data_IF_579868804135
#
_entry.id   IF_579868804135
#
_cell.length_a   1.000
_cell.length_b   1.000
_cell.length_c   1.000
_cell.angle_alpha   90.00
_cell.angle_beta   90.00
_cell.angle_gamma   90.00
#
_symmetry.space_group_name_H-M   'P 1'
#
loop_
_entity.id
_entity.type
_entity.pdbx_description
1 polymer ?
#
# COMPACT_ATOMS: atom_id res chain seq x y z
N UNK A 1 23.96 -6.05 -19.04
CA UNK A 1 23.03 -5.84 -17.83
C UNK A 1 21.90 -5.74 -18.78
N UNK A 2 21.31 -6.98 -18.90
CA UNK A 2 19.75 -6.93 -19.50
C UNK A 2 18.73 -6.02 -19.01
N UNK A 3 18.08 -4.72 -19.41
CA UNK A 3 17.03 -4.21 -18.89
C UNK A 3 16.08 -4.77 -19.08
N UNK A 4 16.00 -5.67 -17.64
CA UNK A 4 14.21 -6.57 -17.46
C UNK A 4 13.65 -5.79 -17.95
N UNK A 5 12.37 -5.70 -18.90
CA UNK A 5 11.08 -5.08 -19.01
C UNK A 5 10.06 -5.19 -17.71
N UNK A 6 10.53 -4.50 -17.03
CA UNK A 6 9.27 -4.34 -15.66
C UNK A 6 7.48 -4.55 -16.26
N UNK A 7 7.51 -5.92 -16.18
CA UNK A 7 5.75 -6.40 -17.32
C UNK A 7 5.24 -6.27 -16.18
N UNK A 8 4.20 -5.39 -15.45
CA UNK A 8 2.97 -6.23 -15.21
C UNK A 8 2.37 -7.03 -15.42
N UNK A 9 2.03 -8.24 -14.83
CA UNK A 9 1.46 -9.14 -15.47
C UNK A 9 0.20 -9.92 -14.77
N UNK A 10 -0.77 -9.71 -15.55
CA UNK A 10 -2.14 -10.26 -14.62
C UNK A 10 -2.55 -11.36 -13.31
N UNK A 11 -3.05 -10.75 -13.03
CA UNK A 11 -3.30 -12.06 -11.50
C UNK A 11 -4.36 -11.98 -11.07
N UNK A 12 -5.20 -13.10 -10.72
CA UNK A 12 -6.23 -13.27 -10.20
C UNK A 12 -5.83 -13.60 -8.30
N UNK A 13 -6.96 -13.03 -7.68
CA UNK A 13 -7.03 -13.00 -6.58
C UNK A 13 -7.69 -13.81 -6.07
N UNK A 14 -7.67 -14.74 -5.09
CA UNK A 14 -8.74 -16.25 -4.59
C UNK A 14 -9.45 -15.47 -3.50
N UNK A 15 -10.52 -14.86 -3.67
CA UNK A 15 -11.26 -14.32 -1.81
C UNK A 15 -12.59 -15.26 -1.85
N UNK A 16 -12.58 -16.68 -1.40
CA UNK A 16 -13.36 -17.46 -1.02
C UNK A 16 -13.90 -17.86 -2.60
N UNK A 17 -15.22 -17.69 -2.91
CA UNK A 17 -15.42 -18.29 -4.17
C UNK A 17 -15.60 -17.15 -5.38
N UNK A 18 -14.58 -15.58 -4.97
CA UNK A 18 -14.57 -14.67 -5.98
C UNK A 18 -13.23 -14.45 -6.24
N UNK A 19 -12.70 -14.13 -7.66
CA UNK A 19 -11.40 -14.02 -8.09
C UNK A 19 -11.72 -12.56 -8.83
N UNK A 20 -10.68 -11.78 -7.93
CA UNK A 20 -10.40 -10.71 -8.35
C UNK A 20 -9.24 -10.01 -9.17
N UNK A 21 -9.43 -9.40 -10.05
CA UNK A 21 -8.21 -8.43 -10.57
C UNK A 21 -7.11 -7.61 -9.95
N UNK A 22 -6.14 -8.26 -10.66
CA UNK A 22 -5.08 -7.64 -9.73
C UNK A 22 -3.91 -7.70 -11.10
N UNK A 23 -2.55 -7.02 -10.50
CA UNK A 23 -1.31 -6.83 -11.59
C UNK A 23 -0.38 -7.08 -10.68
N UNK A 24 0.85 -8.02 -11.12
CA UNK A 24 1.89 -8.56 -10.19
C UNK A 24 2.66 -8.28 -10.80
N UNK A 25 4.11 -8.18 -10.33
CA UNK A 25 5.41 -7.68 -10.93
C UNK A 25 6.73 -8.43 -9.83
N UNK A 26 7.09 -9.53 -10.45
CA UNK A 26 8.10 -10.14 -9.95
C UNK A 26 9.76 -9.67 -9.25
N UNK A 27 10.13 -10.03 -8.73
CA UNK A 27 11.14 -9.15 -7.50
C UNK A 27 11.81 -10.55 -7.08
N UNK A 28 13.02 -9.73 -6.34
CA UNK A 28 13.64 -10.73 -5.31
C UNK A 28 13.94 -10.19 -4.11
N UNK A 29 13.66 -8.49 -4.04
CA UNK A 29 14.21 -7.75 -2.90
C UNK A 29 12.61 -7.93 -1.63
N UNK A 30 13.08 -8.41 -0.62
CA UNK A 30 12.41 -8.25 0.64
C UNK A 30 12.41 -6.81 1.77
N UNK A 31 11.12 -6.69 2.17
CA UNK A 31 9.94 -7.31 1.63
C UNK A 31 9.35 -7.18 0.91
N UNK A 32 8.24 -7.74 0.29
CA UNK A 32 7.50 -7.31 -0.99
C UNK A 32 6.73 -6.36 -0.70
N UNK A 33 5.94 -6.13 -1.83
CA UNK A 33 4.50 -4.63 -1.13
C UNK A 33 3.35 -5.17 -1.69
N UNK A 34 2.49 -5.17 -0.89
CA UNK A 34 0.88 -5.09 -0.90
C UNK A 34 0.81 -3.45 -1.19
N UNK A 35 -0.11 -3.43 -2.35
CA UNK A 35 -0.56 -1.62 -2.53
C UNK A 35 -2.23 -1.87 -2.37
N UNK A 36 -2.54 -1.35 -1.94
CA UNK A 36 -4.26 -1.09 -1.23
C UNK A 36 -4.42 0.12 -2.40
N UNK A 37 -5.39 -0.54 -2.91
CA UNK A 37 -5.73 0.98 -3.46
C UNK A 37 -7.34 1.96 -2.65
N UNK A 38 -7.29 2.76 -3.19
CA UNK A 38 -7.91 3.48 -2.53
C UNK A 38 -9.82 2.66 -2.52
N UNK A 39 -10.55 2.70 -1.40
CA UNK A 39 -12.33 2.28 -1.21
C UNK A 39 -12.56 2.51 -3.08
N UNK A 40 -13.52 1.40 -3.22
CA UNK A 40 -14.40 1.88 -4.58
C UNK A 40 -14.73 2.51 -4.95
N UNK A 41 -15.47 3.65 -3.90
CA UNK A 41 -16.18 4.90 -4.48
C UNK A 41 -15.14 5.94 -5.12
N UNK A 42 -13.92 6.02 -3.94
CA UNK A 42 -12.63 6.79 -4.54
C UNK A 42 -11.75 6.47 -6.04
N UNK A 43 -12.04 5.00 -5.97
CA UNK A 43 -11.13 4.55 -7.45
C UNK A 43 -11.03 3.02 -7.71
N UNK A 44 -9.73 2.83 -8.28
CA UNK A 44 -9.58 1.59 -8.57
C UNK A 44 -7.56 1.43 -8.37
N UNK A 45 -7.45 -0.05 -8.91
CA UNK A 45 -5.90 -0.36 -8.61
C UNK A 45 -4.83 0.73 -9.47
N UNK A 46 -5.78 1.59 -10.81
CA UNK A 46 -5.26 2.24 -11.59
C UNK A 46 -5.21 3.54 -10.89
N UNK A 47 -5.26 4.30 -9.64
CA UNK A 47 -5.36 5.31 -9.32
C UNK A 47 -3.62 5.68 -9.48
N UNK A 48 -3.37 7.09 -9.84
CA UNK A 48 -2.33 7.29 -10.04
C UNK A 48 -1.15 7.00 -9.03
N UNK A 49 -1.57 6.93 -7.78
CA UNK A 49 -0.39 6.73 -6.69
C UNK A 49 -0.41 5.51 -6.05
N UNK A 50 -1.56 4.68 -6.57
CA UNK A 50 -1.19 2.81 -6.93
C UNK A 50 0.07 2.52 -7.65
N UNK A 51 -0.41 2.93 -9.11
CA UNK A 51 0.31 3.15 -10.29
C UNK A 51 1.91 3.24 -9.27
N UNK A 52 2.14 4.57 -9.38
CA UNK A 52 3.35 4.82 -8.70
C UNK A 52 3.94 3.85 -7.84
N UNK A 53 3.45 3.77 -6.63
CA UNK A 53 3.66 2.85 -5.44
C UNK A 53 3.85 1.46 -6.30
N UNK A 54 3.56 0.94 -7.10
CA UNK A 54 3.77 -0.54 -8.05
C UNK A 54 4.89 -0.71 -8.61
N UNK A 55 5.08 0.41 -9.67
CA UNK A 55 6.45 0.89 -10.41
C UNK A 55 7.51 1.41 -9.90
N UNK A 56 7.64 1.85 -8.54
CA UNK A 56 8.65 2.17 -7.82
C UNK A 56 9.72 0.89 -7.02
N UNK A 57 8.20 0.35 -6.27
CA UNK A 57 8.72 -1.19 -5.75
C UNK A 57 9.26 -1.96 -6.64
N UNK A 58 8.40 -2.47 -7.98
CA UNK A 58 9.09 -3.24 -9.22
C UNK A 58 10.59 -2.54 -9.20
N UNK A 59 10.65 -1.40 -9.79
CA UNK A 59 12.05 -1.24 -10.73
C UNK A 59 13.23 -0.88 -8.59
N UNK A 60 12.64 -1.27 -7.84
CA UNK A 60 13.46 -1.31 -6.43
C UNK A 60 14.30 -3.06 -6.57
N UNK A 61 13.54 -3.90 -7.41
CA UNK A 61 13.47 -5.32 -7.45
C UNK A 61 12.77 -6.25 -6.24
N UNK A 62 11.27 -4.98 -5.69
CA UNK A 62 10.47 -5.82 -4.88
C UNK A 62 9.75 -6.56 -5.72
N UNK A 63 9.12 -8.18 -5.24
CA UNK A 63 7.44 -8.14 -5.69
C UNK A 63 6.65 -7.13 -4.79
N UNK A 64 5.64 -7.11 -6.03
CA UNK A 64 4.31 -6.17 -5.74
C UNK A 64 3.21 -6.51 -6.31
N UNK A 65 2.14 -6.70 -5.58
CA UNK A 65 0.98 -7.10 -6.17
C UNK A 65 0.14 -5.34 -5.87
N UNK A 66 -0.72 -5.01 -6.62
CA UNK A 66 -1.71 -4.27 -6.75
C UNK A 66 -3.34 -5.07 -7.34
N UNK A 67 -4.28 -4.59 -6.62
CA UNK A 67 -5.33 -5.43 -7.05
C UNK A 67 -6.57 -4.75 -6.88
N UNK A 68 -7.89 -4.81 -7.37
CA UNK A 68 -9.23 -4.74 -7.73
C UNK A 68 -10.27 -4.69 -6.08
N UNK A 69 -10.97 -3.93 -5.47
CA UNK A 69 -11.72 -4.82 -4.70
C UNK A 69 -12.72 -5.31 -5.60
N UNK A 70 -13.58 -6.44 -4.36
CA UNK A 70 -14.90 -6.89 -5.69
C UNK A 70 -16.05 -5.75 -6.26
N UNK A 71 -16.15 -6.52 -7.18
CA UNK A 71 -17.15 -5.19 -8.10
C UNK A 71 -16.30 -4.24 -8.67
N UNK A 72 -15.29 -3.90 -8.52
CA UNK A 72 -14.57 -3.27 -9.00
C UNK A 72 -13.65 -3.72 -10.38
N UNK A 73 -13.70 -2.53 -11.42
CA UNK A 73 -12.92 -3.38 -12.95
C UNK A 73 -13.54 -4.55 -13.05
N UNK A 74 -12.90 -5.51 -13.48
CA UNK A 74 -12.82 -6.74 -13.87
C UNK A 74 -13.14 -7.73 -12.34
N UNK A 75 -13.08 -7.04 -11.03
CA UNK A 75 -13.19 -8.14 -9.70
C UNK A 75 -14.67 -8.75 -9.72
N UNK A 76 -14.81 -9.58 -9.40
CA UNK A 76 -15.92 -10.37 -9.45
C UNK A 76 -16.84 -10.22 -8.04
N UNK A 77 -18.04 -9.93 -7.94
CA UNK A 77 -19.02 -9.82 -6.74
C UNK A 77 -19.42 -8.12 -6.87
N UNK A 78 -20.11 -8.00 -5.78
CA UNK A 78 -20.30 -6.55 -5.42
C UNK A 78 -19.62 -5.83 -4.58
N UNK A 79 -19.76 -4.55 -4.86
CA UNK A 79 -19.09 -3.41 -3.94
C UNK A 79 -19.53 -3.66 -2.48
N UNK A 80 -18.55 -4.30 -1.45
CA UNK A 80 -18.89 -4.54 -0.26
C UNK A 80 -18.52 -3.48 0.66
N UNK A 81 -18.78 -3.78 2.08
CA UNK A 81 -18.38 -2.58 3.22
C UNK A 81 -16.85 -2.99 3.86
N UNK A 82 -16.67 -2.65 4.95
CA UNK A 82 -15.43 -2.06 5.32
C UNK A 82 -14.89 -3.80 6.02
N UNK A 83 -15.62 -4.69 5.94
CA UNK A 83 -15.59 -6.05 6.59
C UNK A 83 -14.56 -6.54 5.31
N UNK A 84 -15.38 -6.50 4.54
CA UNK A 84 -15.49 -7.41 2.62
C UNK A 84 -14.51 -6.79 2.43
N UNK A 85 -13.82 -5.60 2.15
CA UNK A 85 -12.37 -4.57 1.74
C UNK A 85 -11.16 -5.65 2.66
N UNK A 86 -11.70 -5.83 3.75
CA UNK A 86 -10.27 -6.46 4.40
C UNK A 86 -10.41 -8.09 4.48
N UNK A 87 -11.58 -8.47 3.71
CA UNK A 87 -11.42 -9.83 2.89
C UNK A 87 -10.72 -10.31 1.80
N UNK A 88 -10.74 -9.10 1.03
CA UNK A 88 -10.19 -8.84 -0.27
C UNK A 88 -8.64 -8.38 0.00
N UNK A 89 -8.27 -7.95 0.53
CA UNK A 89 -7.08 -7.57 0.72
C UNK A 89 -6.10 -8.35 1.57
N UNK A 90 -7.08 -9.37 2.59
CA UNK A 90 -6.33 -10.68 3.43
C UNK A 90 -5.85 -11.76 1.90
N UNK A 91 -7.09 -11.95 1.17
CA UNK A 91 -6.92 -12.77 0.02
C UNK A 91 -5.77 -12.01 -0.59
N UNK A 92 -5.68 -10.91 -1.14
CA UNK A 92 -4.23 -10.29 -2.07
C UNK A 92 -2.90 -10.34 -1.29
N UNK A 93 -2.71 -10.63 0.46
CA UNK A 93 -1.87 -10.40 0.82
C UNK A 93 -1.22 -11.61 0.78
N UNK A 94 -2.22 -12.88 0.52
CA UNK A 94 -2.06 -14.77 0.80
C UNK A 94 -1.78 -14.59 -0.99
N UNK A 95 -1.85 -14.27 -1.92
CA UNK A 95 -1.34 -14.63 -3.03
C UNK A 95 -0.09 -14.11 -3.34
N UNK A 96 -0.24 -12.44 -2.42
CA UNK A 96 1.44 -12.33 -2.43
C UNK A 96 2.43 -12.94 -2.07
N UNK A 97 2.48 -13.28 -0.78
CA UNK A 97 3.01 -14.16 0.12
C UNK A 97 3.22 -15.13 -0.68
N UNK A 98 2.36 -16.03 -1.15
CA UNK A 98 2.58 -17.09 -2.22
C UNK A 98 3.42 -17.19 -3.18
N UNK A 99 3.53 -15.77 -4.08
CA UNK A 99 3.90 -15.76 -4.99
C UNK A 99 5.53 -15.94 -4.74
N UNK A 100 5.95 -14.76 -3.75
CA UNK A 100 6.92 -14.52 -3.54
C UNK A 100 7.98 -15.63 -2.79
N UNK A 101 6.89 -16.39 -2.37
CA UNK A 101 7.86 -17.71 -1.27
C UNK A 101 8.15 -16.78 -0.14
N UNK A 102 7.91 -15.91 0.79
CA UNK A 102 7.75 -15.28 2.01
C UNK A 102 6.71 -15.03 2.94
N UNK A 103 6.54 -14.88 4.44
CA UNK A 103 5.80 -14.65 5.41
C UNK A 103 5.84 -13.03 5.36
N UNK A 104 6.74 -12.10 5.37
CA UNK A 104 6.73 -10.74 5.31
C UNK A 104 6.76 -10.10 4.24
N UNK A 105 5.59 -8.94 4.45
CA UNK A 105 5.41 -8.18 3.76
C UNK A 105 4.95 -6.93 4.30
N UNK A 106 5.30 -5.98 3.34
CA UNK A 106 4.93 -4.48 3.67
C UNK A 106 3.64 -3.71 2.88
N UNK A 107 2.86 -3.48 3.34
CA UNK A 107 2.08 -2.69 3.15
C UNK A 107 1.87 -1.11 2.76
N UNK A 108 1.13 -0.33 1.73
CA UNK A 108 1.24 0.76 0.93
C UNK A 108 -0.14 0.78 1.01
N UNK A 109 -1.28 1.84 1.26
CA UNK A 109 -2.27 2.12 1.15
C UNK A 109 -2.60 3.57 0.88
N UNK A 110 -3.47 3.61 0.06
CA UNK A 110 -4.10 5.27 -0.43
C UNK A 110 -5.46 5.63 0.29
N UNK A 111 -5.21 6.40 0.95
CA UNK A 111 -6.42 7.42 1.12
C UNK A 111 -7.39 6.68 2.40
N UNK A 112 -9.13 6.05 2.60
CA UNK A 112 -9.45 5.52 3.04
C UNK A 112 -9.35 4.44 3.11
N UNK A 113 -8.29 3.41 2.30
CA UNK A 113 -8.12 1.97 2.76
C UNK A 113 -6.65 1.89 3.44
N UNK A 114 -6.37 3.12 4.04
CA UNK A 114 -5.50 3.01 5.61
C UNK A 114 -6.13 2.41 6.41
N UNK A 115 -7.51 2.23 7.01
CA UNK A 115 -7.61 1.58 7.92
C UNK A 115 -8.31 0.06 7.46
N UNK A 116 -8.20 -0.29 6.24
CA UNK A 116 -8.29 -1.66 5.68
C UNK A 116 -6.78 -2.16 5.91
N UNK A 117 -5.69 -1.40 5.87
CA UNK A 117 -4.11 -2.23 6.13
C UNK A 117 -3.97 -1.35 7.44
N UNK A 118 -4.44 -0.78 8.34
CA UNK A 118 -3.62 -1.32 9.73
C UNK A 118 -5.05 -2.23 10.67
N UNK A 119 -6.24 -2.63 9.83
CA UNK A 119 -6.63 -4.15 10.37
C UNK A 119 -5.99 -5.40 10.03
N UNK A 120 -5.51 -5.21 8.38
CA UNK A 120 -4.61 -6.51 8.35
C UNK A 120 -3.19 -6.67 9.13
N UNK A 121 -2.86 -5.08 9.52
CA UNK A 121 -1.47 -5.35 10.58
C UNK A 121 -1.75 -5.71 11.80
N UNK A 122 -3.27 -5.74 12.38
CA UNK A 122 -3.44 -6.26 13.91
C UNK A 122 -3.90 -7.62 13.45
N UNK A 123 -4.80 -8.01 12.31
CA UNK A 123 -5.00 -9.12 12.33
C UNK A 123 -3.78 -10.35 11.89
N UNK A 124 -2.91 -9.62 10.70
CA UNK A 124 -2.46 -10.84 9.89
C UNK A 124 -0.91 -10.54 10.22
N UNK A 125 -0.28 -11.52 11.63
CA UNK A 125 1.24 -12.05 11.86
C UNK A 125 2.25 -11.39 10.51
N UNK A 126 3.07 -11.19 10.08
CA UNK A 126 4.21 -11.05 9.18
C UNK A 126 3.85 -9.25 8.20
N UNK A 127 3.00 -9.00 8.90
CA UNK A 127 2.58 -7.25 8.20
C UNK A 127 4.08 -6.76 8.43
N UNK A 128 4.59 -6.50 8.03
CA UNK A 128 6.22 -5.73 9.26
C UNK A 128 6.61 -4.42 8.70
N UNK A 129 5.60 -3.61 8.11
CA UNK A 129 5.61 -2.48 7.43
C UNK A 129 4.31 -1.85 7.06
N UNK A 130 3.97 -0.60 7.45
CA UNK A 130 2.62 0.13 6.86
C UNK A 130 3.21 1.24 6.14
N UNK A 131 2.98 1.73 5.03
CA UNK A 131 3.06 3.02 4.54
C UNK A 131 1.69 3.85 4.04
N UNK A 132 1.19 5.10 4.46
CA UNK A 132 -0.16 5.23 3.79
C UNK A 132 0.35 6.83 3.29
N UNK A 133 -0.03 6.55 2.36
CA UNK A 133 -0.31 7.93 1.33
C UNK A 133 -1.79 8.52 1.86
N UNK A 134 -1.88 9.85 1.96
CA UNK A 134 -3.13 10.86 2.27
C UNK A 134 -3.78 9.58 2.68
N UNK A 135 -3.63 9.12 3.95
CA UNK A 135 -4.94 8.57 5.32
C UNK A 135 -6.03 9.35 5.05
N UNK A 136 -7.16 9.12 5.29
CA UNK A 136 -8.16 9.69 6.15
C UNK A 136 -8.17 10.04 7.77
N UNK A 137 -8.36 11.56 7.78
CA UNK A 137 -7.88 11.62 9.62
C UNK A 137 -9.08 10.96 10.55
N UNK A 138 -8.64 10.87 11.56
CA UNK A 138 -8.96 9.58 12.75
C UNK A 138 -8.66 8.11 12.17
N UNK A 139 -8.22 7.71 11.50
CA UNK A 139 -7.68 6.49 10.82
C UNK A 139 -6.44 6.06 11.72
N UNK A 140 -5.38 6.95 12.45
CA UNK A 140 -4.38 6.38 13.22
C UNK A 140 -4.73 6.07 14.66
N UNK A 141 -5.58 6.42 14.88
CA UNK A 141 -6.39 6.57 16.38
C UNK A 141 -6.45 5.38 17.41
N UNK A 142 -6.32 4.57 16.69
CA UNK A 142 -5.50 2.66 17.11
C UNK A 142 -4.48 2.18 17.68
N UNK A 143 -3.45 3.27 16.99
CA UNK A 143 -1.83 3.45 17.06
C UNK A 143 -1.84 2.42 16.47
N UNK A 144 -0.45 1.43 16.29
CA UNK A 144 0.34 1.05 15.19
C UNK A 144 1.65 0.41 15.61
N UNK A 145 1.79 -1.19 15.97
CA UNK A 145 3.03 -1.75 16.35
C UNK A 145 3.99 -2.29 15.08
N UNK A 146 3.54 -1.72 13.91
CA UNK A 146 4.86 -1.83 13.15
C UNK A 146 5.12 -0.25 12.14
N UNK A 147 6.83 -0.65 12.05
CA UNK A 147 7.08 0.62 11.08
C UNK A 147 6.03 1.04 10.25
N UNK A 148 5.92 2.55 10.81
CA UNK A 148 4.47 3.32 10.05
C UNK A 148 5.31 4.54 9.37
N UNK A 149 5.10 4.83 7.85
CA UNK A 149 5.01 5.82 7.21
C UNK A 149 3.99 6.46 6.81
N UNK A 150 4.24 7.86 6.94
CA UNK A 150 2.63 8.64 6.42
C UNK A 150 3.30 9.49 5.36
N UNK A 151 2.72 9.62 4.50
CA UNK A 151 2.59 11.00 3.45
C UNK A 151 2.12 11.49 2.62
N UNK A 152 2.27 12.55 3.41
CA UNK A 152 0.84 13.92 2.50
C UNK A 152 1.31 14.73 1.86
N UNK A 153 0.79 15.50 1.02
CA UNK A 153 0.76 16.54 0.44
C UNK A 153 0.37 17.95 1.30
N UNK A 154 1.75 18.34 0.54
CA UNK A 154 1.67 20.19 0.81
C UNK A 154 0.28 20.84 1.69
N UNK A 155 -0.28 20.97 0.08
CA UNK A 155 -1.36 21.48 0.20
C UNK A 155 -2.86 20.62 0.27
N UNK A 156 -2.77 19.48 1.25
CA UNK A 156 -3.62 18.64 1.54
C UNK A 156 -4.73 19.32 2.69
N UNK A 157 -6.02 19.09 2.33
CA UNK A 157 -6.47 19.69 3.53
C UNK A 157 -6.39 18.88 4.48
N UNK A 158 -6.28 19.50 5.64
CA UNK A 158 -6.68 19.14 7.17
C UNK A 158 -4.71 18.02 7.21
N UNK A 159 -3.96 18.18 6.57
CA UNK A 159 -2.50 17.99 6.90
C UNK A 159 -2.07 18.44 8.29
N UNK A 160 -2.09 19.58 8.99
CA UNK A 160 -1.84 19.26 10.45
C UNK A 160 -2.13 18.08 11.50
N UNK A 161 -3.42 18.10 10.83
CA UNK A 161 -4.00 17.14 12.21
C UNK A 161 -3.64 15.96 11.64
N UNK A 162 -3.27 15.61 10.30
CA UNK A 162 -2.90 13.61 9.99
C UNK A 162 -1.34 13.90 10.17
N UNK A 163 -0.48 14.74 10.04
CA UNK A 163 0.87 15.07 10.71
C UNK A 163 0.91 14.60 12.08
N UNK A 164 -0.27 15.26 13.13
CA UNK A 164 0.18 15.16 14.48
C UNK A 164 -0.17 13.78 14.66
N UNK A 165 -1.14 12.94 14.33
CA UNK A 165 -1.74 11.39 14.21
C UNK A 165 -0.92 10.71 14.16
N UNK A 166 -0.26 10.73 13.03
CA UNK A 166 1.15 9.79 12.24
C UNK A 166 2.29 10.09 13.65
N UNK A 167 2.61 11.53 13.97
CA UNK A 167 3.35 11.44 15.14
C UNK A 167 3.23 10.53 16.41
N UNK A 168 1.98 10.84 16.69
CA UNK A 168 1.45 10.41 18.09
C UNK A 168 1.62 8.90 18.02
N UNK A 169 1.01 8.13 16.53
CA UNK A 169 1.25 7.11 16.63
C UNK A 169 3.09 6.22 16.59
N UNK A 170 3.98 7.35 16.35
CA UNK A 170 5.30 6.98 16.82
C UNK A 170 5.54 6.70 14.89
N UNK A 171 4.75 7.10 13.89
CA UNK A 171 5.12 7.32 12.67
C UNK A 171 6.37 8.08 12.20
N UNK A 172 6.70 7.98 11.10
CA UNK A 172 7.70 8.98 10.45
C UNK A 172 6.90 9.43 9.61
N UNK A 173 6.63 10.99 9.43
CA UNK A 173 6.17 11.63 8.63
C UNK A 173 6.64 12.28 7.59
N UNK A 174 6.28 12.82 6.52
CA UNK A 174 6.80 12.98 5.24
C UNK A 174 5.63 14.09 4.29
N UNK A 175 6.50 15.25 3.72
CA UNK A 175 5.40 16.06 3.37
C UNK A 175 6.14 16.32 1.59
N UNK A 176 4.84 15.90 0.38
CA UNK A 176 5.14 16.36 -0.25
C UNK A 176 5.25 17.56 -0.84
N UNK A 177 6.20 18.49 -1.44
CA UNK A 177 6.32 19.54 -2.01
C UNK A 177 5.39 20.23 -2.88
N UNK A 178 4.80 21.02 -3.19
CA UNK A 178 3.47 21.61 -4.01
C UNK A 178 2.32 20.58 -4.28
N UNK A 179 2.64 19.53 -3.26
CA UNK A 179 1.62 18.30 -3.73
C UNK A 179 -0.01 18.25 -3.40
N UNK A 180 -1.08 18.03 -3.82
CA UNK A 180 -2.57 17.86 -3.01
C UNK A 180 -2.68 17.09 -2.51
N UNK A 181 -3.57 16.59 -1.90
CA UNK A 181 -4.21 15.23 -1.81
C UNK A 181 -4.02 14.31 -2.92
N UNK A 182 -4.17 14.48 -4.27
CA UNK A 182 -4.04 13.77 -5.14
C UNK A 182 -2.65 13.47 -6.06
N UNK A 183 -1.57 14.14 -5.62
CA UNK A 183 -0.31 13.92 -6.02
C UNK A 183 -0.19 14.35 -6.92
N UNK A 184 -1.20 15.10 -8.06
CA UNK A 184 -1.08 15.70 -9.76
C UNK A 184 0.39 16.12 -9.75
N UNK A 185 0.98 16.61 -8.91
CA UNK A 185 2.40 17.61 -8.62
C UNK A 185 3.27 16.47 -8.04
N UNK A 186 4.52 15.72 -8.37
CA UNK A 186 5.56 15.74 -7.83
C UNK A 186 5.28 13.76 -7.10
N UNK A 187 4.48 13.44 -8.18
CA UNK A 187 4.18 12.31 -8.17
C UNK A 187 5.11 10.89 -7.89
N UNK A 188 6.38 11.07 -8.52
CA UNK A 188 7.75 10.10 -8.45
C UNK A 188 7.96 10.42 -7.05
N UNK A 189 8.02 10.96 -6.38
CA UNK A 189 8.45 11.42 -4.94
C UNK A 189 7.74 10.74 -3.75
N UNK A 190 6.44 9.96 -3.91
CA UNK A 190 5.94 9.57 -3.06
C UNK A 190 6.64 7.51 -3.01
N UNK A 191 6.47 7.22 -4.59
CA UNK A 191 6.91 5.74 -4.61
C UNK A 191 8.70 6.19 -3.72
N UNK A 192 9.81 7.11 -3.94
CA UNK A 192 11.05 7.52 -3.58
C UNK A 192 10.79 7.58 -2.04
N UNK A 193 9.65 7.88 -1.24
CA UNK A 193 10.01 7.79 -0.55
C UNK A 193 9.51 6.85 0.95
N UNK A 194 8.29 5.80 -0.31
CA UNK A 194 8.45 4.84 0.73
C UNK A 194 9.85 3.96 0.31
N UNK A 195 10.23 3.77 -0.87
CA UNK A 195 11.12 2.52 -1.06
C UNK A 195 12.40 3.24 -0.31
N UNK A 196 13.04 4.37 0.31
CA UNK A 196 13.93 4.76 0.98
C UNK A 196 13.46 4.31 2.82
N UNK A 197 11.91 4.38 2.77
CA UNK A 197 11.76 3.69 4.13
C UNK A 197 12.04 2.90 4.47
N UNK A 198 11.34 2.10 3.64
CA UNK A 198 11.59 0.29 3.69
C UNK A 198 12.75 0.27 3.52
N UNK A 199 13.86 0.87 2.95
CA UNK A 199 15.15 0.25 2.81
C UNK A 199 16.31 0.61 3.92
N UNK A 200 15.38 1.49 4.75
CA UNK A 200 15.80 1.43 6.32
C UNK A 200 15.66 0.61 7.00
N UNK A 201 13.73 0.67 7.23
CA UNK A 201 13.24 0.15 8.38
C UNK A 201 14.11 -1.65 7.93
N UNK A 202 14.32 -1.87 7.12
CA UNK A 202 14.95 -3.19 6.74
C UNK A 202 16.65 -3.34 7.45
N UNK A 203 16.82 -2.76 7.61
CA UNK A 203 18.11 -2.57 8.37
C UNK A 203 18.56 -3.20 10.29
N UNK A 204 18.80 -3.51 10.23
CA UNK A 204 18.97 -4.26 11.71
C UNK A 204 19.36 -2.49 12.65
N UNK A 205 19.18 -2.37 13.60
CA UNK A 205 19.50 -1.25 14.88
C UNK A 205 21.42 -1.66 14.41
N UNK A 206 22.11 -0.71 13.90
CA UNK A 206 23.23 -0.96 14.05
C UNK A 206 23.79 -0.54 15.92
N UNK A 207 24.62 -1.53 16.03
CA UNK A 207 24.95 -2.01 17.08
C UNK A 207 25.93 -0.85 17.71
#
# INVERSE_FOLDING_TARGET
>A
MSHGQYLERPALVPVGPLLLEGLWHRGSKVPPVLVLPPPPEAGSMDHVVCAELAWAAARAGRPVLRFNFRGVGASQGTRGDAASRVEDAAGALRLLRENAGVVDVALAAVGDSAETALRLVSEHPGVVAVALVSPSPGALAGGVHVPLLCIVGEHEPGRAGLLAEATEAGGRVEVVSGADARFQRNLPEVGRLVLRWLDAAGKPPES
#
